data_IF_398444784720
#
_entry.id   IF_398444784720
#
_cell.length_a   1.000
_cell.length_b   1.000
_cell.length_c   1.000
_cell.angle_alpha   90.00
_cell.angle_beta   90.00
_cell.angle_gamma   90.00
#
_symmetry.space_group_name_H-M   'P 1'
#
loop_
_entity.id
_entity.type
_entity.pdbx_description
1 polymer ?
#
# COMPACT_ATOMS: atom_id res chain seq x y z
N UNK A 1 14.95 38.34 -7.04
CA UNK A 1 15.32 37.03 -6.26
C UNK A 1 14.28 36.22 -6.71
N UNK A 2 14.10 35.13 -7.58
CA UNK A 2 13.42 33.97 -7.92
C UNK A 2 13.69 32.76 -7.56
N UNK A 3 12.44 32.70 -6.35
CA UNK A 3 11.91 31.63 -5.75
C UNK A 3 12.37 30.38 -6.86
N UNK A 4 12.47 29.41 -6.94
CA UNK A 4 12.82 28.30 -7.14
C UNK A 4 12.39 26.94 -6.72
N UNK A 5 10.96 26.88 -6.38
CA UNK A 5 10.63 26.16 -5.88
C UNK A 5 10.62 24.66 -6.45
N UNK A 6 11.85 23.78 -5.99
CA UNK A 6 11.97 22.72 -5.89
C UNK A 6 11.10 21.65 -5.50
N UNK A 7 10.30 21.10 -6.31
CA UNK A 7 9.59 20.11 -6.60
C UNK A 7 10.64 18.84 -6.14
N UNK A 8 10.60 18.47 -4.71
CA UNK A 8 10.93 17.32 -4.41
C UNK A 8 9.98 16.25 -4.41
N UNK A 9 10.44 15.06 -5.33
CA UNK A 9 9.99 13.79 -5.19
C UNK A 9 9.34 13.05 -3.95
N UNK A 10 8.29 13.99 -3.41
CA UNK A 10 7.33 14.05 -1.90
C UNK A 10 5.84 14.33 -2.69
N UNK A 11 5.30 14.89 -3.79
CA UNK A 11 4.05 15.65 -3.85
C UNK A 11 3.40 14.18 -4.83
N UNK A 12 3.53 13.37 -5.44
CA UNK A 12 2.83 12.11 -6.42
C UNK A 12 2.50 11.12 -5.31
N UNK A 13 2.63 10.92 -4.27
CA UNK A 13 1.91 10.04 -3.61
C UNK A 13 0.75 10.14 -2.96
N UNK A 14 0.24 10.95 -3.24
CA UNK A 14 -1.24 11.41 -2.83
C UNK A 14 -2.51 11.11 -3.63
N UNK A 15 -2.08 10.86 -4.94
CA UNK A 15 -3.29 10.83 -6.01
C UNK A 15 -3.71 9.54 -6.22
N UNK A 16 -3.02 8.69 -6.03
CA UNK A 16 -3.28 7.00 -6.57
C UNK A 16 -4.69 6.52 -5.50
N UNK A 17 -5.75 7.23 -5.33
CA UNK A 17 -6.37 7.14 -4.83
C UNK A 17 -7.73 5.80 -5.83
N UNK A 18 -7.73 4.56 -5.35
CA UNK A 18 -8.38 4.14 -6.05
C UNK A 18 -10.03 3.73 -5.49
N UNK A 19 -10.75 4.52 -5.77
CA UNK A 19 -12.12 4.81 -5.11
C UNK A 19 -13.32 3.69 -5.26
N UNK A 20 -13.10 2.72 -4.03
CA UNK A 20 -14.09 1.57 -3.31
C UNK A 20 -15.05 1.90 -2.99
N UNK A 21 -16.29 1.90 -3.42
CA UNK A 21 -17.71 2.20 -2.86
C UNK A 21 -18.39 1.00 -2.00
N UNK A 22 -18.72 1.81 -0.53
CA UNK A 22 -19.55 0.96 0.32
C UNK A 22 -20.79 1.72 0.88
N UNK A 23 -21.44 1.46 1.38
CA UNK A 23 -22.53 2.01 1.92
C UNK A 23 -22.70 1.69 3.67
N UNK A 24 -21.60 1.12 4.04
CA UNK A 24 -21.77 0.89 5.68
C UNK A 24 -20.47 1.96 6.23
N UNK A 25 -20.56 2.69 7.49
CA UNK A 25 -20.11 3.02 8.22
C UNK A 25 -18.05 1.95 8.43
N UNK A 26 -18.60 0.60 8.45
CA UNK A 26 -16.98 -0.03 9.39
C UNK A 26 -16.63 -0.14 8.31
N UNK A 27 -15.23 -0.48 8.05
CA UNK A 27 -14.36 -1.06 7.08
C UNK A 27 -14.19 -2.46 7.26
N UNK A 28 -14.56 -3.44 5.95
CA UNK A 28 -15.03 -4.37 6.14
C UNK A 28 -13.31 -5.26 5.66
N UNK A 29 -12.38 -6.28 6.05
CA UNK A 29 -12.21 -7.11 5.61
C UNK A 29 -11.14 -7.27 4.34
N UNK A 30 -11.96 -7.22 3.46
CA UNK A 30 -12.36 -7.21 1.99
C UNK A 30 -11.61 -6.07 1.45
N UNK A 31 -12.03 -5.16 1.44
CA UNK A 31 -12.09 -3.63 1.47
C UNK A 31 -10.37 -3.34 1.89
N UNK A 32 -10.17 -3.36 3.22
CA UNK A 32 -8.56 -3.57 3.67
C UNK A 32 -7.94 -4.24 2.37
N UNK A 33 -8.53 -5.84 2.32
CA UNK A 33 -7.12 -6.45 1.46
C UNK A 33 -7.45 -6.18 -0.07
N UNK A 34 -8.15 -5.11 -0.41
CA UNK A 34 -8.08 -4.67 -1.73
C UNK A 34 -7.18 -3.22 -1.72
N UNK A 35 -7.04 -2.03 -0.14
CA UNK A 35 -6.13 -1.16 -0.78
C UNK A 35 -4.84 -1.81 0.02
N UNK A 36 -5.04 -3.05 0.43
CA UNK A 36 -3.65 -3.63 0.41
C UNK A 36 -2.76 -3.98 -0.97
N UNK A 37 -3.79 -4.58 -1.63
CA UNK A 37 -3.33 -5.50 -2.89
C UNK A 37 -3.36 -3.93 -4.22
N UNK A 38 -3.68 -3.20 -3.94
CA UNK A 38 -3.75 -1.69 -4.38
C UNK A 38 -2.45 -0.52 -4.40
N UNK A 39 -1.83 -1.10 -3.12
CA UNK A 39 -0.61 -0.53 -2.54
C UNK A 39 0.73 -1.47 -3.24
N UNK A 40 0.66 -2.58 -2.99
CA UNK A 40 1.93 -3.44 -3.64
C UNK A 40 1.62 -2.92 -5.16
N UNK A 41 0.29 -3.02 -6.01
CA UNK A 41 0.34 -2.73 -7.49
C UNK A 41 0.87 -1.16 -7.70
N UNK A 42 1.06 -0.24 -7.09
CA UNK A 42 1.61 0.90 -6.71
C UNK A 42 2.81 0.91 -7.08
N UNK A 43 3.48 -0.03 -5.91
CA UNK A 43 5.32 -0.50 -5.95
C UNK A 43 5.28 -0.48 -7.38
N UNK A 44 4.94 -1.11 -8.13
CA UNK A 44 5.30 -2.04 -9.02
C UNK A 44 5.34 -1.06 -10.75
N UNK A 45 4.74 0.36 -10.13
CA UNK A 45 4.58 1.16 -11.81
C UNK A 45 5.78 1.90 -11.69
N UNK A 46 6.76 1.97 -10.95
CA UNK A 46 7.90 2.79 -10.86
C UNK A 46 8.92 1.85 -11.64
N UNK A 47 9.41 2.52 -13.07
CA UNK A 47 10.06 2.35 -13.87
C UNK A 47 11.74 1.80 -12.98
N UNK A 48 11.81 1.16 -13.36
CA UNK A 48 12.61 -0.16 -12.74
C UNK A 48 12.76 -1.22 -11.88
N UNK A 49 11.49 -0.90 -11.07
CA UNK A 49 11.13 -1.60 -9.76
C UNK A 49 10.60 -2.88 -10.35
N UNK A 50 11.07 -3.97 -9.59
CA UNK A 50 10.58 -5.50 -9.38
C UNK A 50 8.94 -5.51 -9.14
N UNK A 51 8.71 -6.79 -9.17
CA UNK A 51 7.10 -6.68 -9.56
C UNK A 51 6.89 -7.50 -8.44
N UNK A 52 6.16 -7.02 -7.21
CA UNK A 52 5.85 -7.79 -6.38
C UNK A 52 4.46 -8.71 -6.65
N UNK A 53 4.72 -9.69 -6.49
CA UNK A 53 3.51 -11.03 -6.81
C UNK A 53 3.11 -11.23 -5.53
N UNK A 54 2.10 -10.98 -4.95
CA UNK A 54 1.16 -11.37 -3.97
C UNK A 54 0.63 -12.71 -3.44
N UNK A 55 0.76 -13.65 -2.79
CA UNK A 55 0.42 -14.97 -2.75
C UNK A 55 -0.75 -15.14 -2.38
N UNK A 56 -0.92 -14.10 -0.91
CA UNK A 56 -1.86 -14.14 0.32
C UNK A 56 -1.77 -12.64 1.15
N UNK A 57 -2.86 -12.61 1.74
CA UNK A 57 -2.94 -11.40 2.52
C UNK A 57 -3.74 -11.36 3.82
N UNK A 58 -3.54 -11.83 4.78
CA UNK A 58 -4.12 -12.04 5.89
C UNK A 58 -4.67 -10.58 6.93
N UNK A 59 -5.77 -10.55 7.24
CA UNK A 59 -6.07 -9.09 7.89
C UNK A 59 -5.57 -9.73 9.18
N UNK A 60 -4.21 -8.73 10.17
CA UNK A 60 -4.32 -9.61 11.38
C UNK A 60 -5.34 -8.64 12.65
N UNK A 61 -5.68 -6.94 12.40
CA UNK A 61 -6.37 -5.98 12.92
C UNK A 61 -7.02 -5.12 12.10
N UNK A 62 -7.95 -4.63 12.98
CA UNK A 62 -8.83 -3.36 12.24
C UNK A 62 -9.36 -2.75 13.29
N UNK A 63 -8.86 -1.57 13.60
CA UNK A 63 -9.10 -0.77 14.88
C UNK A 63 -9.56 0.47 14.89
N UNK A 64 -10.68 1.15 15.06
CA UNK A 64 -11.02 2.58 15.14
C UNK A 64 -10.70 3.29 15.48
N UNK A 65 -9.67 4.38 15.18
CA UNK A 65 -8.82 5.35 15.98
C UNK A 65 -9.94 6.37 16.66
N UNK A 66 -10.77 6.84 15.66
CA UNK A 66 -11.14 8.00 15.59
C UNK A 66 -12.61 8.17 16.18
N UNK A 67 -12.85 9.25 17.11
CA UNK A 67 -14.34 9.31 17.48
C UNK A 67 -15.18 10.31 17.22
N UNK A 68 -14.97 11.12 16.19
CA UNK A 68 -15.45 12.23 15.51
C UNK A 68 -15.59 12.30 14.20
N UNK A 69 -16.70 12.98 13.02
CA UNK A 69 -16.72 13.24 11.87
C UNK A 69 -16.15 12.26 10.24
N UNK A 70 -14.90 12.07 10.56
CA UNK A 70 -14.44 10.94 9.87
C UNK A 70 -13.40 9.44 10.54
N UNK A 71 -14.37 8.66 9.82
CA UNK A 71 -14.66 7.25 10.10
C UNK A 71 -12.76 6.70 9.72
N UNK A 72 -11.87 6.95 10.87
CA UNK A 72 -10.51 6.34 10.60
C UNK A 72 -10.57 5.72 11.31
N UNK A 73 -9.41 4.91 10.61
CA UNK A 73 -9.60 2.82 10.97
C UNK A 73 -7.91 2.52 10.71
N UNK A 74 -7.14 2.18 11.93
CA UNK A 74 -6.24 1.25 11.81
C UNK A 74 -5.97 -0.07 11.27
N UNK A 75 -4.89 -0.23 10.33
CA UNK A 75 -5.08 -1.50 10.07
C UNK A 75 -3.74 -2.42 9.82
N UNK A 76 -3.99 -3.41 9.82
CA UNK A 76 -2.67 -4.61 10.26
C UNK A 76 -2.92 -5.61 9.31
N UNK A 77 -2.25 -5.95 8.51
CA UNK A 77 -1.79 -6.86 7.73
C UNK A 77 -0.87 -7.96 7.43
N UNK A 78 -0.94 -9.17 6.95
CA UNK A 78 0.20 -9.92 6.55
C UNK A 78 0.25 -10.15 5.35
N UNK A 79 1.28 -9.97 4.43
CA UNK A 79 1.33 -10.23 3.15
C UNK A 79 3.08 -10.90 2.95
N UNK A 80 2.20 -12.10 2.03
CA UNK A 80 3.30 -12.76 1.51
C UNK A 80 3.34 -13.21 -0.35
N UNK A 81 4.35 -13.35 -0.69
CA UNK A 81 4.58 -13.56 -2.15
C UNK A 81 6.16 -13.26 -2.72
N UNK A 82 6.20 -12.93 -4.00
CA UNK A 82 7.48 -13.06 -4.47
C UNK A 82 7.64 -11.67 -5.05
N UNK A 83 9.01 -11.47 -4.92
CA UNK A 83 9.77 -9.80 -5.48
C UNK A 83 10.58 -10.40 -6.47
N UNK A 84 10.24 -9.42 -8.04
CA UNK A 84 10.57 -10.05 -9.08
C UNK A 84 11.22 -9.15 -10.09
N UNK A 85 12.92 -8.60 -9.59
CA UNK A 85 13.43 -7.65 -10.62
C UNK A 85 13.33 -8.52 -12.07
N UNK A 86 13.17 -8.10 -13.05
CA UNK A 86 13.00 -8.22 -14.41
C UNK A 86 14.61 -8.32 -14.72
N UNK A 87 14.69 -8.83 -15.90
CA UNK A 87 16.08 -8.90 -16.14
C UNK A 87 16.48 -7.52 -17.02
N UNK A 88 17.63 -7.25 -16.74
CA UNK A 88 18.46 -5.45 -17.09
C UNK A 88 19.49 -6.33 -17.63
N UNK A 89 20.31 -5.24 -18.16
CA UNK A 89 21.49 -5.68 -18.95
C UNK A 89 22.64 -5.68 -18.11
N UNK A 90 22.23 -5.23 -16.56
CA UNK A 90 23.51 -4.87 -15.45
C UNK A 90 22.96 -6.27 -14.74
N UNK A 91 21.86 -6.84 -14.71
CA UNK A 91 21.75 -8.15 -13.85
C UNK A 91 20.96 -9.08 -14.97
N UNK A 92 21.67 -9.79 -15.44
CA UNK A 92 21.18 -10.50 -16.93
C UNK A 92 20.68 -12.07 -16.10
N UNK A 93 20.61 -12.18 -14.84
CA UNK A 93 19.85 -13.40 -14.27
C UNK A 93 18.69 -13.39 -13.68
N UNK A 94 18.12 -11.98 -13.68
CA UNK A 94 16.78 -11.46 -12.88
C UNK A 94 17.47 -11.78 -11.48
N UNK A 95 15.83 -11.18 -10.45
CA UNK A 95 16.34 -11.44 -9.24
C UNK A 95 14.50 -11.78 -8.83
N UNK A 96 15.14 -13.53 -8.10
CA UNK A 96 13.40 -13.99 -7.38
C UNK A 96 13.66 -13.88 -5.84
N UNK A 97 12.82 -13.19 -5.33
CA UNK A 97 12.78 -13.25 -3.80
C UNK A 97 11.34 -13.38 -3.20
N UNK A 98 11.40 -14.40 -1.94
CA UNK A 98 10.09 -14.40 -1.09
C UNK A 98 10.08 -13.77 -0.07
N UNK A 99 8.68 -12.56 0.10
CA UNK A 99 8.92 -12.18 0.90
C UNK A 99 7.78 -11.73 1.89
N UNK A 100 8.11 -11.86 3.01
CA UNK A 100 6.61 -11.79 4.16
C UNK A 100 6.57 -10.45 4.83
N UNK A 101 5.87 -9.57 4.73
CA UNK A 101 5.80 -8.58 5.12
C UNK A 101 4.67 -8.25 6.05
N UNK A 102 5.10 -7.76 7.21
CA UNK A 102 3.86 -6.85 8.48
C UNK A 102 4.01 -5.16 7.53
N UNK A 103 2.46 -5.33 7.21
CA UNK A 103 2.29 -4.00 6.82
C UNK A 103 1.13 -3.16 7.94
N UNK A 104 1.50 -2.04 8.17
CA UNK A 104 0.02 -1.28 8.97
C UNK A 104 0.08 0.15 8.00
N UNK A 105 -1.79 0.31 8.05
CA UNK A 105 -1.99 2.00 7.32
C UNK A 105 -3.13 2.26 8.40
N UNK A 106 -3.28 3.81 7.84
CA UNK A 106 -4.15 3.88 8.43
C UNK A 106 -5.60 4.32 6.97
N UNK A 107 -6.57 4.02 7.00
CA UNK A 107 -7.53 3.82 6.28
C UNK A 107 -8.99 4.79 6.53
N UNK A 108 -8.98 5.93 5.48
CA UNK A 108 -10.30 6.86 5.98
C UNK A 108 -11.35 6.81 4.88
N UNK A 109 -12.59 7.20 5.71
CA UNK A 109 -13.71 7.10 4.93
C UNK A 109 -14.29 8.54 4.33
N UNK A 110 -13.86 8.76 2.69
CA UNK A 110 -14.33 9.76 2.64
C UNK A 110 -15.77 9.74 1.63
N UNK A 111 -16.83 10.11 2.38
CA UNK A 111 -18.17 10.06 1.27
C UNK A 111 -18.54 8.19 1.25
N UNK A 112 -17.95 8.16 -0.24
CA UNK A 112 -18.69 6.75 -0.36
C UNK A 112 -17.54 5.82 -0.36
N UNK A 113 -16.24 6.57 -0.81
CA UNK A 113 -14.67 5.97 -0.62
C UNK A 113 -14.17 5.73 0.35
N UNK A 114 -13.47 4.76 0.26
CA UNK A 114 -12.54 4.53 1.06
C UNK A 114 -11.11 4.56 0.75
N UNK A 115 -10.02 4.91 1.51
CA UNK A 115 -8.81 6.01 1.41
C UNK A 115 -8.22 5.45 2.18
N UNK A 116 -6.87 5.12 1.59
CA UNK A 116 -5.64 4.55 2.86
C UNK A 116 -4.31 5.81 2.62
N UNK A 117 -3.95 6.46 3.78
CA UNK A 117 -2.64 7.65 3.93
C UNK A 117 -1.48 7.28 3.89
N UNK A 118 -1.47 6.88 5.66
CA UNK A 118 0.20 6.56 5.94
C UNK A 118 0.36 5.13 5.91
N UNK A 119 0.92 4.50 5.05
CA UNK A 119 1.80 3.28 4.70
C UNK A 119 2.57 2.98 5.41
N UNK A 120 3.14 2.10 6.48
CA UNK A 120 4.74 1.44 6.83
C UNK A 120 4.50 -0.09 6.89
N UNK A 121 6.15 -0.63 6.22
CA UNK A 121 5.87 -2.28 6.46
C UNK A 121 6.79 -1.81 8.21
N UNK A 122 6.09 -2.88 8.52
CA UNK A 122 6.66 -2.20 10.03
C UNK A 122 7.03 -3.88 10.70
N UNK A 123 7.68 -4.81 9.67
CA UNK A 123 8.48 -6.26 9.92
C UNK A 123 8.69 -6.46 8.58
N UNK A 124 9.86 -6.83 8.20
CA UNK A 124 9.63 -7.35 6.63
C UNK A 124 10.73 -8.66 6.99
N UNK A 125 10.54 -9.60 6.34
CA UNK A 125 11.35 -11.16 6.11
C UNK A 125 11.15 -11.46 4.59
N UNK A 126 12.66 -11.65 4.15
CA UNK A 126 12.82 -11.90 3.03
C UNK A 126 14.07 -13.54 2.99
N UNK A 127 13.58 -14.39 2.10
CA UNK A 127 14.13 -15.86 1.72
C UNK A 127 14.12 -15.96 0.48
#
# INVERSE_FOLDING_TARGET
>A
MQFRIQLRFGIVFLVALLFLSSCGPQLSEQRATELVRLNYKQQNTTEGAGTWLIDSIAINNIEKIGLDSIDTYKVTAYVNGLYKLPVMEDAPQGYTERFFDTVQFFARKSGKAWMADDWVIVGSRHE
#
